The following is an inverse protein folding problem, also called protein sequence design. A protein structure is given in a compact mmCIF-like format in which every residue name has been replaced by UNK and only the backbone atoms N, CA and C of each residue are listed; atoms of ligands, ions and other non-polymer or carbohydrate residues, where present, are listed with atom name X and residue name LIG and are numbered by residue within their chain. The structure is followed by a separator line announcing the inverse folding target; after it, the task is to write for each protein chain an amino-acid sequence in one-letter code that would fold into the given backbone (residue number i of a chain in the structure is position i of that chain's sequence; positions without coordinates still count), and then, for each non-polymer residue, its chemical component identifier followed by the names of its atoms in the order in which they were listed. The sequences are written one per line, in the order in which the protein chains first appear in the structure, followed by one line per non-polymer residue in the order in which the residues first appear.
data_IF_821498278278
#
_entry.id   IF_821498278278
#
_cell.length_a   1.000
_cell.length_b   1.000
_cell.length_c   1.000
_cell.angle_alpha   90.00
_cell.angle_beta   90.00
_cell.angle_gamma   90.00
#
_symmetry.space_group_name_H-M   'P 1'
#
loop_
_entity.id
_entity.type
_entity.pdbx_description
1 polymer ?
#
# COMPACT_ATOMS: atom_id res chain seq x y z
N UNK A 1 3.67 -4.08 31.29
CA UNK A 1 3.25 -2.70 31.45
C UNK A 1 4.74 -2.08 32.34
N UNK A 2 5.39 -2.34 32.81
CA UNK A 2 6.34 -1.96 33.17
C UNK A 2 8.07 -1.65 32.15
N UNK A 3 8.56 -2.99 31.42
CA UNK A 3 9.25 -2.88 30.49
C UNK A 3 8.67 -1.60 29.03
N UNK A 4 7.15 -1.38 28.71
CA UNK A 4 6.78 -0.38 28.01
C UNK A 4 6.86 0.84 28.86
N UNK A 5 6.87 1.20 29.87
CA UNK A 5 6.97 2.51 30.58
C UNK A 5 8.22 2.65 30.50
N UNK A 6 9.33 2.01 31.01
CA UNK A 6 10.81 1.96 30.75
C UNK A 6 11.07 2.81 28.99
N UNK A 7 10.89 1.58 27.97
CA UNK A 7 10.74 1.69 26.76
C UNK A 7 10.49 3.44 26.74
N UNK A 8 9.29 3.97 27.19
CA UNK A 8 8.65 5.04 26.66
C UNK A 8 9.56 6.63 27.57
N UNK A 9 9.55 6.01 28.85
CA UNK A 9 9.96 7.61 29.64
C UNK A 9 11.32 7.61 29.83
N UNK A 10 11.99 6.39 29.82
CA UNK A 10 13.89 5.91 30.18
C UNK A 10 14.52 6.47 28.90
N UNK A 11 13.86 5.35 27.56
CA UNK A 11 14.61 5.21 26.27
C UNK A 11 13.95 6.36 25.09
N UNK A 12 13.17 7.19 25.81
CA UNK A 12 12.31 8.15 24.63
C UNK A 12 11.71 7.51 23.36
N UNK A 13 10.90 5.98 23.87
CA UNK A 13 10.46 5.50 22.89
C UNK A 13 8.88 6.32 22.15
N UNK A 14 8.78 6.46 20.75
CA UNK A 14 7.84 7.53 20.79
C UNK A 14 6.27 5.90 20.38
N UNK A 15 6.40 5.12 20.38
CA UNK A 15 5.27 3.57 20.14
C UNK A 15 6.39 2.49 19.63
N UNK A 16 5.58 1.42 19.99
CA UNK A 16 5.53 0.40 19.18
C UNK A 16 5.02 -0.47 18.54
N UNK A 17 5.50 -1.37 17.35
CA UNK A 17 5.06 -2.76 17.24
C UNK A 17 4.65 -3.40 17.53
N UNK A 18 3.93 -4.33 17.96
CA UNK A 18 3.26 -5.66 18.71
C UNK A 18 3.80 -6.52 17.73
N UNK A 19 4.43 -7.74 17.75
CA UNK A 19 4.25 -8.73 17.21
C UNK A 19 3.91 -10.00 17.55
N UNK A 20 3.13 -10.73 16.73
CA UNK A 20 1.68 -11.36 17.01
C UNK A 20 1.15 -10.85 18.08
N UNK A 21 0.32 -9.46 17.73
CA UNK A 21 -0.30 -8.92 18.54
C UNK A 21 -2.28 -9.34 19.33
N UNK A 22 -2.04 -10.33 18.85
CA UNK A 22 -3.57 -10.89 19.17
C UNK A 22 -3.29 -11.80 20.42
N UNK A 23 -1.80 -12.22 20.56
CA UNK A 23 -1.45 -12.68 21.80
C UNK A 23 -2.20 -11.92 22.86
N UNK A 24 -1.50 -10.69 23.14
CA UNK A 24 -1.80 -10.00 24.02
C UNK A 24 -3.28 -9.78 24.64
N UNK A 25 -4.29 -10.03 23.90
CA UNK A 25 -5.54 -10.08 24.52
C UNK A 25 -6.33 -11.60 24.26
N UNK A 26 -5.92 -12.55 24.39
CA UNK A 26 -5.67 -14.15 24.81
C UNK A 26 -6.14 -14.10 26.06
N UNK A 27 -7.59 -14.61 26.80
CA UNK A 27 -8.27 -14.57 27.80
C UNK A 27 -8.46 -16.19 27.84
N UNK A 28 -8.94 -16.76 28.50
CA UNK A 28 -9.64 -18.49 28.59
C UNK A 28 -10.17 -18.49 27.71
N UNK A 29 -10.85 -17.63 27.33
CA UNK A 29 -12.21 -17.82 26.16
C UNK A 29 -11.60 -18.02 24.70
N UNK A 30 -10.58 -17.38 24.34
CA UNK A 30 -10.01 -16.96 23.04
C UNK A 30 -9.56 -14.89 23.13
N UNK A 31 -9.73 -14.65 22.21
CA UNK A 31 -9.09 -13.24 22.11
C UNK A 31 -10.70 -12.66 22.36
N UNK A 32 -9.68 -11.20 23.70
CA UNK A 32 -11.07 -10.26 24.36
C UNK A 32 -10.00 -8.98 23.88
N UNK A 33 -10.75 -8.01 23.12
CA UNK A 33 -10.36 -7.08 22.99
C UNK A 33 -10.13 -6.02 24.10
N UNK A 34 -11.33 -5.98 25.41
CA UNK A 34 -11.33 -5.90 26.93
C UNK A 34 -10.67 -6.63 27.79
N UNK A 35 -9.62 -7.51 27.24
CA UNK A 35 -8.66 -8.52 27.70
C UNK A 35 -7.85 -7.39 28.87
N UNK A 36 -7.25 -7.74 29.99
CA UNK A 36 -6.76 -7.33 30.78
C UNK A 36 -5.43 -6.25 30.48
N UNK A 37 -4.79 -6.75 29.53
CA UNK A 37 -3.40 -6.20 28.62
C UNK A 37 -4.24 -4.78 28.30
N UNK A 38 -4.74 -4.76 27.50
CA UNK A 38 -5.54 -3.42 26.63
C UNK A 38 -6.07 -2.69 27.38
N UNK A 39 -6.80 -3.03 28.53
CA UNK A 39 -7.96 -1.89 29.27
C UNK A 39 -6.55 -1.61 30.52
N UNK A 40 -5.32 -2.07 30.78
CA UNK A 40 -4.35 -1.59 31.06
C UNK A 40 -3.58 -0.69 30.65
N UNK A 41 -3.21 -1.11 29.20
CA UNK A 41 -2.51 0.04 28.67
C UNK A 41 -3.81 1.27 27.76
N UNK A 42 -4.55 0.97 27.73
CA UNK A 42 -5.48 2.15 27.61
C UNK A 42 -5.99 3.02 28.45
N UNK A 43 -5.66 2.96 30.08
CA UNK A 43 -5.80 3.45 31.12
C UNK A 43 -4.44 4.30 31.49
N UNK A 44 -3.46 3.55 30.96
CA UNK A 44 -2.04 4.40 31.56
C UNK A 44 -2.01 5.75 30.95
N UNK A 45 -1.40 6.60 31.92
CA UNK A 45 -1.26 7.71 31.67
C UNK A 45 0.00 8.21 30.88
N UNK A 46 0.54 6.95 30.45
CA UNK A 46 2.30 7.15 29.75
C UNK A 46 1.64 6.52 28.04
N UNK A 47 1.34 4.99 28.43
CA UNK A 47 1.20 4.51 26.95
C UNK A 47 -0.06 4.41 26.33
N UNK A 48 -0.65 5.19 26.64
CA UNK A 48 -2.25 5.56 26.05
C UNK A 48 -2.09 6.91 25.51
N UNK A 49 -0.75 7.53 25.40
CA UNK A 49 0.15 8.42 24.50
C UNK A 49 0.73 8.22 23.05
N UNK A 50 0.72 6.85 23.16
CA UNK A 50 1.95 6.61 22.24
C UNK A 50 1.20 6.21 20.84
N UNK A 51 2.35 5.51 20.24
CA UNK A 51 1.50 5.07 18.94
C UNK A 51 1.54 3.11 18.98
N UNK A 52 0.43 2.73 18.68
CA UNK A 52 0.17 1.61 19.15
C UNK A 52 -0.31 0.62 18.44
N UNK A 53 0.86 -0.12 17.69
CA UNK A 53 0.51 -0.81 16.21
C UNK A 53 0.34 -2.51 16.55
N UNK A 54 -0.42 -3.27 16.16
CA UNK A 54 -0.01 -4.75 16.44
C UNK A 54 0.06 -5.54 14.81
N UNK A 55 0.54 -6.45 15.00
CA UNK A 55 -0.23 -8.08 13.86
C UNK A 55 -1.32 -8.04 15.20
N UNK A 56 -2.57 -7.92 13.82
CA UNK A 56 -3.65 -8.48 14.34
C UNK A 56 -4.00 -9.71 14.08
N UNK A 57 -3.06 -10.51 14.33
CA UNK A 57 -2.74 -12.13 14.38
C UNK A 57 -1.83 -12.55 15.24
N UNK A 58 -2.45 -14.21 15.43
CA UNK A 58 -1.53 -14.89 16.07
C UNK A 58 -1.71 -16.40 15.67
N UNK A 59 -0.82 -17.48 15.80
CA UNK A 59 -0.82 -19.14 15.14
C UNK A 59 -1.60 -19.84 15.91
N UNK A 60 -2.07 -19.82 16.64
CA UNK A 60 -3.41 -20.20 18.04
C UNK A 60 -5.26 -20.29 17.40
N UNK A 61 -5.65 -20.83 17.42
CA UNK A 61 -7.15 -20.70 16.99
C UNK A 61 -8.04 -19.46 17.69
N UNK A 62 -8.55 -19.20 16.46
CA UNK A 62 -9.49 -17.63 16.83
C UNK A 62 -8.01 -17.05 16.56
N UNK A 63 -7.01 -16.61 16.50
CA UNK A 63 -5.67 -16.10 15.83
C UNK A 63 -6.00 -14.84 15.27
N UNK A 64 -6.66 -14.58 14.28
CA UNK A 64 -6.71 -13.84 12.70
C UNK A 64 -7.94 -12.82 13.55
N UNK A 65 -7.60 -11.20 13.91
CA UNK A 65 -8.24 -10.25 14.68
C UNK A 65 -8.39 -9.09 13.67
N UNK A 66 -7.73 -9.20 12.37
CA UNK A 66 -7.79 -7.77 11.45
C UNK A 66 -8.84 -7.01 11.43
N UNK A 67 -8.98 -5.96 12.07
CA UNK A 67 -10.05 -5.04 12.82
C UNK A 67 -10.80 -5.27 13.77
N UNK A 68 -10.15 -6.34 14.96
CA UNK A 68 -10.50 -6.78 16.11
C UNK A 68 -10.23 -5.80 17.37
N UNK A 69 -9.08 -5.15 17.44
CA UNK A 69 -8.26 -4.48 18.30
C UNK A 69 -8.94 -3.09 18.50
N UNK A 70 -8.63 -2.65 20.18
CA UNK A 70 -9.78 -1.60 20.70
C UNK A 70 -9.16 -0.39 19.98
N UNK A 71 -10.14 0.55 19.69
CA UNK A 71 -9.74 2.04 19.50
C UNK A 71 -8.33 2.34 20.07
N UNK A 72 -7.57 3.05 19.68
CA UNK A 72 -6.54 3.68 19.88
C UNK A 72 -5.58 2.86 19.01
N UNK A 73 -5.61 2.00 18.62
CA UNK A 73 -4.38 0.83 17.99
C UNK A 73 -4.40 0.99 16.25
N UNK A 74 -3.37 0.97 15.18
CA UNK A 74 -2.98 1.25 14.65
C UNK A 74 -2.82 -0.98 13.94
N UNK A 75 -2.95 -1.22 13.31
CA UNK A 75 -2.79 -2.84 12.73
C UNK A 75 -2.58 -2.60 11.48
N UNK A 76 -1.29 -3.81 11.19
CA UNK A 76 -0.67 -4.15 10.02
C UNK A 76 -1.76 -4.72 9.24
N UNK A 77 -2.05 -4.16 8.37
CA UNK A 77 -3.35 -4.48 7.18
C UNK A 77 -2.72 -5.69 6.17
N UNK A 78 -2.80 -6.88 6.56
CA UNK A 78 -2.51 -8.01 5.51
C UNK A 78 -3.58 -8.32 4.33
N UNK A 79 -4.69 -8.07 4.46
CA UNK A 79 -5.90 -7.70 3.72
C UNK A 79 -5.48 -6.91 2.64
N UNK A 80 -4.82 -5.62 3.21
CA UNK A 80 -4.89 -4.84 1.97
C UNK A 80 -3.05 -4.86 1.36
N UNK A 81 -2.34 -5.67 1.90
CA UNK A 81 -0.84 -6.30 1.28
C UNK A 81 -1.28 -7.09 0.20
N UNK A 82 -2.02 -7.83 0.36
CA UNK A 82 -2.93 -9.20 -0.28
C UNK A 82 -3.63 -8.97 -1.36
N UNK A 83 -4.68 -8.30 -1.30
CA UNK A 83 -5.62 -7.95 -2.60
C UNK A 83 -4.79 -6.53 -3.20
N UNK A 84 -3.26 -6.05 -2.50
CA UNK A 84 -3.01 -5.15 -3.94
C UNK A 84 -2.43 -5.96 -4.64
N UNK A 85 -1.06 -6.97 -3.60
CA UNK A 85 -0.48 -7.52 -4.39
C UNK A 85 -1.56 -8.61 -5.64
N UNK A 86 -2.57 -9.27 -5.41
CA UNK A 86 -3.72 -9.96 -6.34
C UNK A 86 -3.90 -9.01 -7.83
N UNK A 87 -4.56 -7.76 -7.10
CA UNK A 87 -4.27 -7.02 -7.82
C UNK A 87 -3.50 -6.31 -9.19
N UNK A 88 -2.29 -6.23 -8.98
CA UNK A 88 -1.22 -5.85 -9.85
C UNK A 88 -0.52 -7.47 -9.91
N UNK A 89 -0.79 -8.35 -9.76
CA UNK A 89 -0.61 -9.23 -10.48
C UNK A 89 -1.79 -9.89 -11.29
N UNK A 90 -2.51 -9.31 -11.70
CA UNK A 90 -3.90 -9.34 -12.62
C UNK A 90 -5.09 -10.37 -12.40
N UNK A 91 -5.11 -10.62 -10.83
CA UNK A 91 -6.50 -11.74 -10.23
C UNK A 91 -7.15 -10.23 -10.21
N UNK A 92 -8.64 -11.43 -10.06
CA UNK A 92 -9.90 -10.10 -10.06
C UNK A 92 -10.35 -9.60 -8.54
N UNK A 93 -9.70 -8.62 -8.03
CA UNK A 93 -10.29 -8.39 -6.61
C UNK A 93 -10.34 -6.78 -6.80
N UNK A 94 -10.93 -6.33 -7.70
CA UNK A 94 -11.50 -4.83 -7.82
C UNK A 94 -12.27 -4.35 -6.87
N UNK A 95 -13.38 -5.04 -6.30
CA UNK A 95 -13.94 -4.43 -4.59
C UNK A 95 -13.59 -4.31 -4.17
N UNK A 96 -12.32 -5.47 -3.56
CA UNK A 96 -11.53 -5.34 -2.57
C UNK A 96 -10.79 -4.21 -2.49
N UNK A 97 -10.26 -4.14 -3.64
CA UNK A 97 -9.07 -3.02 -4.11
C UNK A 97 -9.63 -1.84 -3.74
N UNK A 98 -10.75 -1.47 -4.26
CA UNK A 98 -11.58 0.30 -3.82
C UNK A 98 -11.89 0.14 -2.39
N UNK A 99 -11.69 -0.58 -1.58
CA UNK A 99 -11.71 -0.57 -0.65
C UNK A 99 -10.85 -0.23 0.51
N UNK A 100 -9.70 -1.30 -0.32
CA UNK A 100 -8.40 -1.19 0.44
C UNK A 100 -7.81 0.37 -0.01
N UNK A 101 -8.20 0.88 -1.06
CA UNK A 101 -7.58 1.96 -1.71
C UNK A 101 -7.83 3.38 -0.82
N UNK A 102 -9.07 3.30 -0.40
CA UNK A 102 -9.80 4.29 0.73
C UNK A 102 -10.11 3.94 2.01
N UNK A 103 -9.20 3.03 2.64
CA UNK A 103 -8.29 3.24 3.57
C UNK A 103 -9.57 1.82 4.63
N UNK A 104 -9.81 1.01 3.77
CA UNK A 104 -10.64 -0.23 4.51
C UNK A 104 -11.32 -0.09 5.43
N UNK A 105 -12.60 0.65 5.38
CA UNK A 105 -13.22 1.61 5.96
C UNK A 105 -14.13 0.17 6.74
N UNK A 106 -14.58 -0.82 5.38
CA UNK A 106 -15.37 -1.73 5.49
C UNK A 106 -14.55 -2.83 7.32
N UNK A 107 -13.62 -2.94 7.28
CA UNK A 107 -12.47 -3.05 8.53
C UNK A 107 -12.32 -2.26 9.55
N UNK A 108 -12.44 -1.17 9.20
CA UNK A 108 -12.05 -0.04 10.40
C UNK A 108 -12.58 1.04 10.62
N UNK A 109 -13.70 1.53 9.84
CA UNK A 109 -14.81 2.37 10.47
C UNK A 109 -16.25 1.83 11.52
N UNK A 110 -15.36 1.67 12.52
CA UNK A 110 -16.37 1.05 13.20
C UNK A 110 -15.43 1.61 14.30
N UNK A 111 -16.43 1.96 16.20
CA UNK A 111 -15.67 2.20 17.07
C UNK A 111 -15.25 3.93 17.30
N UNK A 112 -15.53 4.69 16.23
CA UNK A 112 -14.92 5.77 16.29
C UNK A 112 -13.20 5.44 15.83
N UNK A 113 -13.11 4.15 15.45
CA UNK A 113 -11.55 4.09 14.53
C UNK A 113 -11.39 5.17 13.59
N UNK A 114 -10.45 5.35 13.14
CA UNK A 114 -9.70 6.39 11.74
C UNK A 114 -9.16 5.89 10.93
N UNK A 115 -8.78 6.31 9.45
CA UNK A 115 -7.88 5.52 8.36
C UNK A 115 -6.65 5.46 8.74
N UNK A 116 -6.27 5.58 9.56
CA UNK A 116 -4.90 5.61 10.13
C UNK A 116 -4.84 4.30 10.96
N UNK A 117 -5.73 3.95 11.65
CA UNK A 117 -6.06 2.50 12.41
C UNK A 117 -5.64 1.30 11.07
N UNK A 118 -5.34 1.80 9.55
CA UNK A 118 -4.71 0.73 8.67
C UNK A 118 -3.72 1.21 8.65
N UNK A 119 -2.38 0.17 8.97
CA UNK A 119 -1.34 0.19 8.53
C UNK A 119 -1.04 -0.31 7.14
N UNK A 120 -0.72 -0.10 6.22
CA UNK A 120 -0.80 -0.10 4.60
C UNK A 120 0.28 -0.61 4.44
N UNK A 121 1.08 -1.60 4.30
CA UNK A 121 2.44 -2.07 3.22
C UNK A 121 2.24 -3.18 2.19
N UNK A 122 2.87 -2.94 1.22
CA UNK A 122 2.98 -3.72 -0.20
C UNK A 122 4.30 -5.20 0.92
N UNK A 123 5.21 -5.31 1.50
CA UNK A 123 6.25 -5.15 1.98
C UNK A 123 6.63 -5.01 3.16
N UNK A 124 7.37 -6.36 3.89
CA UNK A 124 7.73 -6.18 5.14
C UNK A 124 9.11 -6.97 5.43
N UNK A 125 9.56 -7.26 6.78
CA UNK A 125 10.70 -8.03 6.68
C UNK A 125 10.20 -9.51 7.00
N UNK A 126 8.83 -10.13 6.80
CA UNK A 126 8.18 -10.86 6.16
C UNK A 126 7.76 -11.34 4.57
N UNK A 127 8.34 -12.07 3.98
CA UNK A 127 8.14 -12.24 3.04
C UNK A 127 9.00 -11.69 1.77
N UNK A 128 8.56 -11.38 0.54
CA UNK A 128 9.69 -11.00 -0.39
C UNK A 128 10.04 -9.21 0.03
N UNK A 129 11.21 -8.77 -0.29
CA UNK A 129 10.89 -7.14 -0.85
C UNK A 129 10.34 -6.95 -2.19
N UNK A 130 9.95 -5.68 -2.03
CA UNK A 130 9.59 -5.34 -3.26
C UNK A 130 10.02 -5.61 -4.97
N UNK A 131 11.22 -5.86 -4.91
CA UNK A 131 12.09 -6.20 -6.08
C UNK A 131 12.21 -7.56 -6.24
N UNK A 132 12.00 -8.54 -5.00
CA UNK A 132 11.97 -9.81 -5.40
C UNK A 132 10.39 -10.17 -5.89
N UNK A 133 9.38 -9.37 -4.95
CA UNK A 133 7.88 -9.58 -5.32
C UNK A 133 7.55 -9.78 -6.66
N UNK A 134 8.57 -8.36 -7.71
CA UNK A 134 8.11 -8.44 -8.82
C UNK A 134 9.25 -9.42 -9.94
N UNK A 135 10.01 -10.17 -9.32
CA UNK A 135 11.18 -10.89 -9.80
C UNK A 135 11.01 -12.48 -9.62
N UNK A 136 10.61 -12.66 -8.58
CA UNK A 136 10.43 -14.41 -7.99
C UNK A 136 8.93 -14.81 -8.24
N UNK A 137 8.70 -16.10 -8.90
CA UNK A 137 7.28 -16.63 -8.49
C UNK A 137 7.58 -17.54 -7.21
N UNK A 138 8.69 -18.53 -6.73
CA UNK A 138 8.90 -19.01 -5.90
C UNK A 138 10.29 -18.50 -5.45
N UNK A 139 9.81 -19.04 -4.00
CA UNK A 139 11.04 -18.86 -2.21
C UNK A 139 12.14 -19.54 -2.77
N UNK A 140 13.30 -19.06 -2.50
CA UNK A 140 14.93 -19.08 -2.73
C UNK A 140 15.43 -19.36 -1.44
N UNK A 141 14.86 -19.82 -0.46
CA UNK A 141 15.15 -19.94 1.23
C UNK A 141 16.32 -21.38 1.53
N UNK A 142 16.93 -21.79 0.40
CA UNK A 142 18.31 -22.85 0.47
C UNK A 142 19.09 -22.38 1.37
N UNK A 143 19.58 -21.09 1.55
CA UNK A 143 20.40 -20.54 2.22
C UNK A 143 20.12 -20.59 3.92
N UNK A 144 18.94 -20.37 4.30
CA UNK A 144 18.30 -21.20 5.49
C UNK A 144 18.96 -22.25 6.06
N UNK A 145 19.09 -23.08 5.48
CA UNK A 145 19.38 -24.78 5.93
C UNK A 145 17.98 -25.21 6.10
N UNK A 146 16.82 -25.12 5.63
CA UNK A 146 15.41 -26.03 6.01
C UNK A 146 15.30 -26.93 4.74
N UNK A 147 15.91 -26.90 3.84
CA UNK A 147 15.62 -27.56 2.86
C UNK A 147 14.53 -27.12 1.90
N UNK A 148 14.35 -25.48 2.13
CA UNK A 148 13.10 -24.44 1.28
C UNK A 148 11.75 -24.71 2.12
N UNK A 149 12.14 -25.46 2.93
CA UNK A 149 10.65 -25.37 3.74
C UNK A 149 9.99 -24.94 4.58
N UNK A 150 11.29 -23.50 4.95
CA UNK A 150 10.35 -22.01 5.89
C UNK A 150 10.62 -21.45 4.89
N UNK A 151 9.27 -20.30 5.71
CA UNK A 151 8.64 -19.27 4.75
C UNK A 151 7.35 -19.59 3.98
N UNK A 152 6.91 -18.39 3.64
CA UNK A 152 5.09 -18.74 3.03
C UNK A 152 5.22 -19.20 1.66
N UNK A 153 4.73 -19.88 1.15
CA UNK A 153 4.51 -20.52 -0.16
C UNK A 153 3.63 -19.64 -1.17
N UNK A 154 2.75 -18.57 -0.62
CA UNK A 154 1.75 -17.96 -1.30
C UNK A 154 2.30 -16.85 -1.07
N UNK A 155 3.04 -15.96 -1.99
CA UNK A 155 3.64 -14.47 -2.24
C UNK A 155 2.77 -13.44 -3.25
N UNK A 156 1.65 -14.08 -3.57
CA UNK A 156 1.13 -12.88 -4.41
C UNK A 156 2.12 -12.36 -5.68
N UNK A 157 3.20 -13.07 -5.71
CA UNK A 157 4.66 -12.76 -6.62
C UNK A 157 3.88 -12.66 -7.92
N UNK A 158 5.08 -11.68 -9.38
CA UNK A 158 4.98 -12.60 -10.72
C UNK A 158 5.90 -11.65 -11.18
N UNK A 159 7.41 -12.99 -11.32
CA UNK A 159 8.69 -12.76 -11.71
C UNK A 159 8.33 -11.98 -13.52
N UNK A 160 7.38 -12.40 -14.58
CA UNK A 160 6.83 -11.21 -15.84
C UNK A 160 7.87 -12.03 -16.43
N UNK A 161 8.46 -13.86 -16.38
CA UNK A 161 8.39 -14.23 -17.67
C UNK A 161 10.01 -14.75 -17.43
N UNK A 162 10.55 -14.31 -16.18
CA UNK A 162 12.21 -14.83 -15.73
C UNK A 162 12.12 -14.84 -14.34
N UNK A 163 13.00 -16.05 -14.07
CA UNK A 163 12.99 -16.38 -12.60
C UNK A 163 13.73 -15.34 -11.57
N UNK A 164 14.34 -14.88 -10.91
CA UNK A 164 15.31 -13.84 -10.66
C UNK A 164 16.31 -12.90 -11.50
N UNK A 165 16.96 -12.63 -11.55
CA UNK A 165 18.11 -11.25 -12.32
C UNK A 165 17.95 -11.75 -13.86
N UNK A 166 17.25 -10.96 -14.61
CA UNK A 166 17.48 -11.47 -16.10
C UNK A 166 18.16 -10.01 -17.12
N UNK A 167 18.79 -10.27 -18.44
CA UNK A 167 19.28 -9.43 -19.08
C UNK A 167 18.17 -8.90 -20.70
N UNK A 168 16.48 -9.59 -20.32
CA UNK A 168 15.77 -9.18 -21.23
C UNK A 168 15.20 -7.78 -20.44
N UNK A 169 15.53 -6.63 -21.19
CA UNK A 169 15.01 -5.44 -20.91
C UNK A 169 13.81 -5.36 -21.32
N UNK A 170 12.82 -6.12 -21.79
CA UNK A 170 11.23 -6.05 -21.89
C UNK A 170 10.61 -6.37 -20.57
N UNK A 171 11.24 -7.34 -19.55
CA UNK A 171 11.26 -8.15 -18.89
C UNK A 171 11.04 -7.02 -17.10
N UNK A 172 12.39 -6.63 -17.81
CA UNK A 172 12.81 -5.51 -16.32
C UNK A 172 12.14 -4.49 -16.38
N UNK A 173 11.78 -3.60 -17.46
CA UNK A 173 10.85 -2.14 -17.89
C UNK A 173 9.96 -2.50 -17.19
N UNK A 174 9.11 -4.08 -17.39
CA UNK A 174 8.10 -4.11 -16.78
C UNK A 174 8.19 -4.04 -15.07
N UNK A 175 9.08 -4.57 -14.75
CA UNK A 175 9.19 -4.61 -13.23
C UNK A 175 9.56 -3.42 -12.70
N UNK A 176 10.26 -2.80 -13.57
CA UNK A 176 10.34 -1.05 -12.89
C UNK A 176 8.90 -0.33 -12.94
N UNK A 177 8.33 -0.40 -13.54
CA UNK A 177 6.63 -0.08 -13.75
C UNK A 177 6.42 -0.76 -12.70
N UNK A 178 6.01 -1.86 -12.37
CA UNK A 178 5.27 -2.59 -11.13
C UNK A 178 5.84 -2.09 -9.71
N UNK A 179 6.84 -1.66 -9.54
CA UNK A 179 7.46 -1.51 -8.52
C UNK A 179 6.89 0.47 -8.17
N UNK A 180 7.19 0.97 -9.37
CA UNK A 180 6.05 2.23 -9.24
C UNK A 180 4.55 1.86 -9.25
N UNK A 181 3.91 1.18 -9.61
CA UNK A 181 2.46 1.07 -9.60
C UNK A 181 2.48 0.67 -7.69
N UNK A 182 2.98 -0.19 -6.94
CA UNK A 182 2.88 -0.53 -5.94
C UNK A 182 3.38 0.53 -5.16
N UNK A 183 4.18 1.46 -5.49
CA UNK A 183 4.58 2.54 -4.24
C UNK A 183 3.71 3.60 -4.30
N UNK A 184 3.10 4.06 -5.60
CA UNK A 184 2.07 4.89 -6.04
C UNK A 184 0.88 4.25 -5.37
N UNK A 185 0.51 3.27 -5.23
CA UNK A 185 -1.06 2.69 -4.87
C UNK A 185 -0.68 3.13 -2.94
N UNK A 186 0.34 2.62 -2.50
CA UNK A 186 0.94 2.73 -1.34
C UNK A 186 0.63 3.62 -0.66
N UNK A 187 1.29 4.81 -1.33
CA UNK A 187 1.22 6.54 -0.95
C UNK A 187 0.49 7.15 -1.71
N UNK A 188 -0.53 6.64 -2.07
CA UNK A 188 -1.84 7.73 -2.27
C UNK A 188 -3.32 6.21 -2.01
N UNK A 189 -3.09 5.52 -1.33
CA UNK A 189 -4.23 5.15 -0.34
C UNK A 189 -4.57 5.91 0.96
N UNK A 190 -5.38 6.03 0.91
CA UNK A 190 -5.60 6.15 2.79
C UNK A 190 -5.69 5.08 3.77
N UNK A 191 -4.96 5.76 5.01
CA UNK A 191 -4.07 4.83 5.59
C UNK A 191 -3.00 4.98 6.30
N UNK A 192 -2.18 4.55 6.60
CA UNK A 192 -0.81 4.80 7.33
C UNK A 192 -0.22 3.73 6.47
N UNK A 193 0.77 4.77 5.11
CA UNK A 193 1.75 3.73 4.54
C UNK A 193 3.09 3.22 5.54
N UNK A 194 3.41 1.90 5.16
CA UNK A 194 4.43 1.89 5.74
C UNK A 194 5.19 1.07 4.55
N UNK A 195 6.40 1.71 4.74
CA UNK A 195 7.46 1.23 3.55
C UNK A 195 8.68 0.19 4.18
N UNK A 196 9.00 -0.87 3.40
CA UNK A 196 10.33 -1.57 3.85
C UNK A 196 11.73 -0.96 3.26
N UNK A 197 12.55 -0.69 4.38
CA UNK A 197 13.83 -0.26 4.32
C UNK A 197 14.47 -1.18 2.60
N UNK A 198 14.87 0.18 1.75
CA UNK A 198 15.54 -0.69 0.76
C UNK A 198 14.97 -0.43 -0.77
N UNK A 199 13.36 -0.39 -0.37
CA UNK A 199 12.45 -1.00 -1.57
C UNK A 199 12.25 0.47 -2.46
N UNK A 200 12.64 1.46 -1.80
CA UNK A 200 12.97 2.83 -2.72
C UNK A 200 13.79 2.81 -3.37
N UNK A 201 15.21 1.48 -3.55
CA UNK A 201 16.29 1.59 -4.27
C UNK A 201 16.13 0.38 -5.10
N UNK A 202 14.92 -0.69 -4.82
CA UNK A 202 14.88 -2.04 -4.87
C UNK A 202 15.96 -2.85 -4.17
N UNK A 203 16.11 -2.75 -3.34
CA UNK A 203 16.77 -4.21 -2.46
C UNK A 203 15.65 -5.48 -2.90
N UNK A 204 16.97 -6.35 -2.67
CA UNK A 204 16.57 -7.88 -3.26
C UNK A 204 17.31 -8.36 -2.16
N UNK A 205 16.68 -9.92 -1.77
CA UNK A 205 16.83 -11.05 -0.93
C UNK A 205 17.06 -12.23 -1.85
N UNK A 206 17.36 -11.78 -3.40
CA UNK A 206 17.97 -12.83 -4.09
C UNK A 206 16.59 -14.72 -4.04
N UNK A 207 15.39 -13.83 -3.69
CA UNK A 207 14.20 -14.71 -3.88
C UNK A 207 14.27 -15.58 -2.49
N UNK A 208 14.83 -14.94 -1.30
CA UNK A 208 14.53 -15.21 0.03
C UNK A 208 13.74 -14.89 0.37
N UNK A 209 12.41 -15.21 0.68
CA UNK A 209 11.34 -14.72 1.37
C UNK A 209 11.08 -14.55 3.07
N UNK A 210 12.10 -14.95 3.21
CA UNK A 210 12.04 -15.66 4.91
C UNK A 210 14.05 -15.18 5.37
N UNK A 211 14.40 -14.03 5.57
CA UNK A 211 16.10 -14.16 5.55
C UNK A 211 15.77 -13.41 7.37
N UNK A 212 15.47 -14.33 7.83
CA UNK A 212 15.26 -14.42 9.38
C UNK A 212 16.57 -14.62 9.96
N UNK A 213 17.45 -15.73 10.07
CA UNK A 213 18.71 -15.99 9.84
C UNK A 213 20.06 -15.47 9.02
N UNK A 214 19.68 -14.49 8.10
CA UNK A 214 20.97 -14.18 6.84
C UNK A 214 21.24 -12.99 7.75
N UNK A 215 22.10 -12.80 8.45
CA UNK A 215 23.09 -12.06 9.11
C UNK A 215 24.08 -11.88 7.57
N UNK A 216 24.22 -11.43 6.43
CA UNK A 216 24.68 -11.44 5.39
C UNK A 216 24.06 -10.94 4.54
N UNK A 217 25.28 -10.87 3.08
CA UNK A 217 24.58 -9.93 1.44
C UNK A 217 23.44 -10.53 1.43
N UNK A 218 22.28 -11.12 2.24
CA UNK A 218 21.24 -11.91 1.66
C UNK A 218 20.44 -10.32 2.35
N UNK A 219 20.78 -10.10 3.34
CA UNK A 219 19.68 -9.58 4.10
C UNK A 219 20.39 -8.22 4.24
N UNK A 220 21.29 -7.89 4.69
CA UNK A 220 22.44 -6.30 4.38
C UNK A 220 21.41 -5.63 3.11
N UNK A 221 21.29 -4.05 3.34
CA UNK A 221 21.21 -3.02 2.54
C UNK A 221 22.58 -2.45 2.08
N UNK A 222 22.41 -2.92 0.59
CA UNK A 222 23.65 -2.39 -0.17
C UNK A 222 23.45 -1.33 -0.51
N UNK A 223 24.49 -0.42 -0.53
CA UNK A 223 24.39 1.34 -0.59
C UNK A 223 25.47 1.22 -2.40
N UNK A 224 26.19 0.63 -2.13
CA UNK A 224 27.31 0.89 -3.58
C UNK A 224 26.99 -0.38 -4.92
N UNK A 225 27.09 0.30 -5.86
CA UNK A 225 26.85 -0.55 -7.00
C UNK A 225 25.88 0.13 -7.40
N UNK A 226 24.71 0.71 -6.83
CA UNK A 226 23.59 0.43 -7.41
C UNK A 226 23.70 0.96 -9.12
N UNK A 227 22.51 0.09 -9.82
CA UNK A 227 21.89 0.05 -11.05
C UNK A 227 21.37 2.00 -11.31
N UNK A 228 21.44 2.42 -12.37
CA UNK A 228 20.45 3.43 -12.81
C UNK A 228 19.17 3.36 -12.16
N UNK A 229 18.53 2.57 -12.18
CA UNK A 229 17.19 2.52 -12.13
C UNK A 229 16.75 2.32 -10.71
N UNK A 230 18.26 1.90 -9.63
CA UNK A 230 17.67 2.21 -8.17
C UNK A 230 17.48 3.89 -7.91
N UNK A 231 18.37 4.28 -8.22
CA UNK A 231 18.46 6.53 -8.42
C UNK A 231 16.91 6.46 -8.79
N UNK A 232 16.42 5.96 -10.19
CA UNK A 232 15.24 6.09 -10.76
C UNK A 232 13.79 6.24 -9.67
N UNK A 233 14.13 5.22 -9.11
CA UNK A 233 13.23 4.45 -8.47
C UNK A 233 13.02 5.29 -6.58
N UNK A 234 14.22 5.89 -6.36
CA UNK A 234 14.17 6.70 -5.15
C UNK A 234 13.83 7.69 -5.44
N UNK A 235 14.07 8.67 -6.58
CA UNK A 235 13.36 10.08 -6.73
C UNK A 235 12.08 9.58 -7.10
N UNK A 236 11.73 8.74 -7.42
CA UNK A 236 10.49 8.63 -7.80
C UNK A 236 9.28 8.67 -6.29
N UNK A 237 10.14 7.55 -5.39
CA UNK A 237 8.90 7.05 -4.19
C UNK A 237 9.51 8.56 -3.33
N UNK A 238 10.16 9.38 -3.78
CA UNK A 238 10.48 10.60 -3.01
C UNK A 238 9.34 11.56 -3.45
N UNK A 239 9.32 11.70 -4.89
CA UNK A 239 8.39 12.45 -5.25
C UNK A 239 6.73 11.99 -4.72
N UNK A 240 6.67 10.97 -4.88
CA UNK A 240 5.39 10.07 -4.00
C UNK A 240 5.24 10.95 -2.82
N UNK A 241 6.42 10.06 -1.99
CA UNK A 241 6.58 10.74 -0.34
C UNK A 241 6.04 12.24 -0.28
N UNK A 242 6.57 13.13 -1.49
CA UNK A 242 6.25 15.03 -1.21
C UNK A 242 4.70 14.99 -1.36
N UNK A 243 4.04 14.68 -2.57
CA UNK A 243 2.82 14.94 -2.98
C UNK A 243 1.77 14.42 -2.09
N UNK A 244 2.41 13.12 -1.25
CA UNK A 244 1.48 12.70 0.04
C UNK A 244 1.32 13.62 1.18
N UNK A 245 2.94 14.23 1.33
CA UNK A 245 2.89 14.83 2.08
C UNK A 245 2.48 16.57 2.33
N UNK A 246 2.33 17.23 0.99
CA UNK A 246 1.76 18.44 0.78
C UNK A 246 0.04 18.37 0.25
N UNK A 247 -0.76 17.65 -0.21
CA UNK A 247 -1.32 17.16 -0.75
C UNK A 247 -2.53 16.44 0.50
N UNK A 248 -3.25 17.32 1.19
CA UNK A 248 -4.23 16.51 1.77
C UNK A 248 -5.80 15.59 1.52
N UNK A 249 -6.28 15.78 0.34
CA UNK A 249 -6.68 14.77 -0.72
C UNK A 249 -6.14 13.66 -0.37
N UNK A 250 -4.98 13.09 0.27
CA UNK A 250 -4.57 11.87 -0.05
C UNK A 250 -4.29 11.20 1.45
N UNK A 251 -4.34 12.35 2.43
CA UNK A 251 -4.19 11.51 4.08
C UNK A 251 -5.55 11.68 4.48
N UNK A 252 -6.83 11.18 4.16
CA UNK A 252 -7.27 11.20 4.93
C UNK A 252 -7.75 10.92 6.64
N UNK A 253 -7.85 11.54 7.44
CA UNK A 253 -8.11 12.09 8.53
C UNK A 253 -9.52 11.17 9.00
N UNK A 254 -10.38 10.73 8.24
CA UNK A 254 -11.91 10.40 8.56
C UNK A 254 -12.54 10.44 7.93
N UNK A 255 -13.29 8.96 8.03
CA UNK A 255 -14.24 8.93 6.84
C UNK A 255 -15.74 9.85 6.67
N UNK A 256 -15.94 11.07 7.71
CA UNK A 256 -16.61 11.33 7.92
C UNK A 256 -16.45 13.23 7.45
N UNK A 257 -15.34 13.61 6.30
CA UNK A 257 -14.61 14.95 6.49
C UNK A 257 -15.38 15.27 5.34
N UNK A 258 -16.10 14.71 5.01
CA UNK A 258 -16.73 15.30 3.20
C UNK A 258 -16.14 15.17 2.14
N UNK A 259 -14.96 14.00 2.12
CA UNK A 259 -14.66 13.80 0.81
C UNK A 259 -15.86 13.03 0.15
N UNK A 260 -15.86 13.45 -1.16
CA UNK A 260 -16.57 12.81 -2.25
C UNK A 260 -15.83 11.40 -3.23
N UNK A 261 -16.64 10.99 -3.51
CA UNK A 261 -15.77 9.36 -4.41
C UNK A 261 -16.54 9.25 -5.38
N UNK A 262 -15.96 8.88 -6.70
CA UNK A 262 -16.62 8.34 -7.71
C UNK A 262 -16.21 7.65 -8.48
N UNK A 263 -16.15 6.36 -8.79
CA UNK A 263 -15.31 5.56 -9.50
C UNK A 263 -16.49 5.36 -11.01
N UNK A 264 -15.52 5.22 -11.63
CA UNK A 264 -15.45 4.89 -12.83
C UNK A 264 -15.24 4.41 -13.96
N UNK A 265 -16.12 3.47 -14.81
CA UNK A 265 -15.34 2.75 -15.99
C UNK A 265 -14.45 3.33 -16.94
N UNK A 266 -14.03 2.51 -18.00
CA UNK A 266 -12.80 2.71 -19.04
C UNK A 266 -13.93 3.91 -20.23
N UNK A 267 -14.98 3.63 -19.89
CA UNK A 267 -16.09 4.13 -20.97
C UNK A 267 -16.54 5.64 -20.25
N UNK A 268 -15.82 5.70 -18.93
CA UNK A 268 -16.34 7.50 -18.63
C UNK A 268 -17.41 7.72 -17.92
N UNK A 269 -18.17 6.63 -17.96
CA UNK A 269 -19.34 6.62 -16.98
C UNK A 269 -18.81 6.25 -15.84
N UNK A 270 -19.85 6.13 -14.92
CA UNK A 270 -19.79 5.74 -13.74
C UNK A 270 -19.92 3.97 -12.85
N UNK A 271 -18.73 3.37 -12.39
CA UNK A 271 -18.79 2.35 -12.46
C UNK A 271 -19.92 1.82 -11.79
N UNK A 272 -20.62 0.64 -12.63
CA UNK A 272 -21.34 0.03 -12.29
C UNK A 272 -21.34 -1.78 -11.66
N UNK A 273 -22.70 -1.49 -11.14
CA UNK A 273 -22.39 -2.83 -9.96
C UNK A 273 -21.97 -4.53 -10.55
N UNK A 274 -22.30 -4.85 -11.82
CA UNK A 274 -21.70 -6.15 -12.28
C UNK A 274 -20.27 -5.52 -13.19
N UNK A 275 -20.12 -4.34 -13.23
CA UNK A 275 -18.82 -3.65 -13.73
C UNK A 275 -17.11 -4.41 -12.57
N UNK A 276 -18.02 -4.54 -11.30
CA UNK A 276 -16.91 -4.76 -9.99
C UNK A 276 -16.50 -6.14 -10.16
N UNK A 277 -17.17 -6.97 -10.73
CA UNK A 277 -17.00 -8.71 -10.53
C UNK A 277 -16.17 -9.17 -11.92
N UNK A 278 -16.28 -7.73 -12.93
CA UNK A 278 -15.76 -8.26 -14.50
C UNK A 278 -14.59 -7.67 -14.87
N UNK A 279 -14.48 -6.20 -13.82
CA UNK A 279 -13.49 -5.16 -14.79
C UNK A 279 -12.19 -5.20 -13.71
N UNK A 280 -10.82 -5.20 -14.34
CA UNK A 280 -9.84 -4.44 -13.50
C UNK A 280 -9.19 -3.63 -13.72
N UNK A 281 -9.59 -2.51 -14.68
CA UNK A 281 -9.31 -1.24 -15.37
C UNK A 281 -10.70 0.02 -14.71
N UNK A 282 -9.74 0.59 -13.39
CA UNK A 282 -10.99 1.60 -13.38
C UNK A 282 -10.34 3.04 -12.97
N UNK A 283 -11.32 3.94 -12.81
CA UNK A 283 -10.71 5.19 -12.11
C UNK A 283 -11.17 5.78 -11.13
N UNK A 284 -10.97 6.32 -10.00
CA UNK A 284 -11.73 7.01 -9.26
C UNK A 284 -11.00 8.20 -9.13
N UNK A 285 -12.14 9.45 -8.84
CA UNK A 285 -12.44 10.48 -8.62
C UNK A 285 -12.39 10.82 -7.19
N UNK A 286 -11.71 11.32 -6.38
CA UNK A 286 -11.85 11.62 -5.27
C UNK A 286 -11.46 12.99 -4.86
N UNK A 287 -12.65 14.07 -4.13
CA UNK A 287 -13.27 15.17 -4.06
C UNK A 287 -13.13 16.11 -3.14
N UNK A 288 -12.73 17.14 -2.81
CA UNK A 288 -12.87 18.34 -1.45
C UNK A 288 -13.07 19.21 -2.10
N UNK A 289 -14.60 19.85 -2.19
CA UNK A 289 -14.67 21.18 -2.50
C UNK A 289 -14.21 22.20 -1.28
N UNK A 290 -14.01 21.84 -0.04
CA UNK A 290 -13.98 22.80 1.17
C UNK A 290 -12.23 23.06 0.87
N UNK A 291 -11.82 22.68 0.06
CA UNK A 291 -10.07 22.58 0.08
C UNK A 291 -9.71 23.85 -1.44
N UNK A 292 -10.93 23.72 -1.65
CA UNK A 292 -10.73 24.91 -3.52
C UNK A 292 -10.32 26.12 -2.97
N UNK A 293 -10.36 26.85 -1.83
CA UNK A 293 -9.97 28.11 -2.01
C UNK A 293 -8.43 28.22 -1.19
N UNK A 294 -7.49 26.81 -1.17
CA UNK A 294 -6.33 26.74 -0.62
C UNK A 294 -5.33 26.73 -2.20
N UNK A 295 -4.73 28.20 -1.93
CA UNK A 295 -3.51 27.66 -3.48
C UNK A 295 -2.45 26.69 -2.96
N UNK A 296 -2.57 26.11 -4.30
CA UNK A 296 -1.60 24.67 -4.30
C UNK A 296 -1.92 23.38 -3.29
N UNK A 297 -2.75 23.57 -3.14
CA UNK A 297 -3.87 22.60 -2.88
C UNK A 297 -4.67 21.81 -3.24
N UNK A 298 -4.63 20.20 -3.66
CA UNK A 298 -5.98 19.67 -4.71
C UNK A 298 -6.94 19.54 -3.78
N UNK A 299 -7.99 20.10 -4.53
CA UNK A 299 -9.44 19.46 -4.00
C UNK A 299 -10.21 18.69 -5.19
N UNK A 300 -9.70 18.17 -6.29
CA UNK A 300 -9.96 17.05 -7.37
C UNK A 300 -8.93 16.46 -7.74
N UNK A 301 -8.61 15.06 -7.19
CA UNK A 301 -7.50 14.14 -7.97
C UNK A 301 -8.61 12.94 -9.06
N UNK A 302 -8.10 12.59 -10.03
CA UNK A 302 -8.51 11.82 -10.82
C UNK A 302 -6.80 10.55 -10.61
N UNK A 303 -7.40 9.39 -10.09
CA UNK A 303 -6.62 8.22 -10.54
C UNK A 303 -7.04 7.11 -11.54
N UNK A 304 -6.33 6.67 -12.68
CA UNK A 304 -6.65 5.77 -13.48
C UNK A 304 -5.75 4.67 -13.01
N UNK A 305 -6.20 3.36 -13.20
CA UNK A 305 -6.03 2.03 -12.61
C UNK A 305 -6.03 1.13 -13.50
N UNK A 306 -4.57 0.54 -14.33
CA UNK A 306 -4.96 -0.02 -15.31
C UNK A 306 -3.82 -1.78 -15.22
N UNK A 307 -4.85 -2.67 -14.53
CA UNK A 307 -3.20 -4.25 -13.82
C UNK A 307 -3.00 -4.88 -15.33
N UNK A 308 -4.28 -4.85 -16.29
CA UNK A 308 -4.69 -5.55 -17.57
C UNK A 308 -2.56 -5.13 -18.65
N UNK A 309 -2.05 -5.86 -18.99
CA UNK A 309 -1.07 -6.01 -19.57
C UNK A 309 -1.23 -5.49 -21.08
N UNK A 310 -2.27 -5.02 -21.21
CA UNK A 310 -2.48 -3.98 -22.75
C UNK A 310 -3.01 -2.53 -22.63
N UNK A 311 -2.69 -1.73 -23.21
CA UNK A 311 -3.49 -0.85 -23.48
C UNK A 311 -4.71 -0.57 -23.13
N UNK A 312 -5.67 0.27 -22.25
CA UNK A 312 -7.19 0.42 -22.84
C UNK A 312 -7.22 2.01 -23.10
N UNK A 313 -8.35 2.02 -24.11
CA UNK A 313 -8.91 3.60 -24.65
C UNK A 313 -9.56 3.73 -22.91
N UNK A 314 -9.33 5.01 -22.03
CA UNK A 314 -9.75 5.28 -21.00
C UNK A 314 -10.57 6.72 -21.33
N UNK A 315 -11.79 7.07 -21.28
CA UNK A 315 -12.93 8.57 -21.48
C UNK A 315 -12.70 9.40 -20.25
N UNK A 316 -11.65 10.26 -19.86
CA UNK A 316 -11.24 11.37 -19.24
C UNK A 316 -12.57 12.04 -19.09
N UNK A 317 -13.08 11.63 -17.49
CA UNK A 317 -14.21 12.19 -17.54
C UNK A 317 -14.28 13.80 -16.99
N UNK A 318 -15.37 14.23 -17.94
CA UNK A 318 -14.84 15.95 -17.67
C UNK A 318 -16.03 16.57 -16.43
N UNK A 319 -16.06 17.40 -15.83
CA UNK A 319 -17.28 18.36 -15.07
C UNK A 319 -16.28 19.26 -14.73
N UNK A 320 -16.82 20.23 -14.02
CA UNK A 320 -16.62 21.66 -13.48
C UNK A 320 -15.43 22.26 -14.90
N UNK A 321 -15.03 23.42 -14.01
CA UNK A 321 -14.25 24.59 -14.91
C UNK A 321 -12.36 23.78 -14.60
N UNK A 322 -11.59 24.33 -15.42
CA UNK A 322 -10.11 24.08 -15.78
C UNK A 322 -9.36 23.04 -16.52
N UNK A 323 -10.35 21.66 -16.35
CA UNK A 323 -9.95 20.42 -17.22
C UNK A 323 -9.03 19.78 -16.02
N UNK A 324 -8.05 18.50 -16.96
CA UNK A 324 -7.33 18.08 -15.92
C UNK A 324 -6.38 18.03 -16.41
N UNK A 325 -4.75 18.50 -15.40
CA UNK A 325 -3.77 18.04 -15.34
C UNK A 325 -2.61 17.10 -15.10
N UNK A 326 -2.22 16.10 -16.10
CA UNK A 326 -1.62 15.09 -15.81
C UNK A 326 -0.31 15.55 -14.73
N UNK A 327 -0.50 14.84 -13.87
CA UNK A 327 0.54 14.93 -12.24
C UNK A 327 1.65 13.82 -12.68
N UNK A 328 1.19 12.79 -12.81
CA UNK A 328 1.91 11.40 -12.51
C UNK A 328 1.58 10.20 -13.27
N UNK A 329 2.21 9.81 -14.01
CA UNK A 329 1.95 8.26 -14.64
C UNK A 329 3.39 7.26 -14.24
N UNK A 330 3.22 5.83 -14.09
CA UNK A 330 3.96 4.88 -13.87
C UNK A 330 4.42 4.15 -14.82
N UNK A 331 4.01 4.79 -16.08
CA UNK A 331 4.48 4.44 -17.69
C UNK A 331 5.43 5.55 -18.29
N UNK A 332 6.59 4.95 -19.10
CA UNK A 332 7.44 5.99 -19.45
C UNK A 332 7.19 6.76 -20.60
N UNK A 333 6.03 6.89 -20.46
CA UNK A 333 5.57 7.58 -22.05
C UNK A 333 4.32 8.70 -21.72
N UNK A 334 4.19 8.93 -21.06
CA UNK A 334 3.09 10.14 -20.58
C UNK A 334 4.29 11.64 -20.07
N UNK A 335 3.67 12.77 -20.87
CA UNK A 335 4.43 14.13 -20.72
C UNK A 335 3.85 14.68 -19.62
N UNK A 336 4.49 14.88 -18.41
CA UNK A 336 3.64 15.34 -17.29
C UNK A 336 3.19 16.65 -17.57
N UNK A 337 2.64 17.11 -17.37
CA UNK A 337 1.91 18.67 -17.60
C UNK A 337 0.98 18.58 -19.16
N UNK A 338 0.71 17.93 -19.27
CA UNK A 338 -0.32 17.64 -20.03
C UNK A 338 -1.85 17.99 -19.84
N UNK A 339 -2.49 18.89 -20.39
CA UNK A 339 -3.55 19.73 -19.86
C UNK A 339 -4.89 18.83 -20.97
N UNK A 340 -5.79 18.45 -20.21
CA UNK A 340 -7.02 17.87 -20.96
C UNK A 340 -7.64 18.69 -20.71
N UNK A 341 -8.36 19.72 -21.37
CA UNK A 341 -9.36 20.77 -21.32
C UNK A 341 -10.74 20.14 -22.16
N UNK A 342 -11.31 19.19 -23.22
CA UNK A 342 -12.03 18.60 -23.70
C UNK A 342 -12.03 17.33 -23.44
N UNK A 343 -13.21 16.61 -23.87
CA UNK A 343 -13.87 15.07 -23.77
C UNK A 343 -12.89 14.17 -24.61
N UNK A 344 -11.85 13.28 -24.00
CA UNK A 344 -10.75 12.87 -24.73
C UNK A 344 -10.81 11.29 -24.43
N UNK A 345 -10.28 10.46 -25.69
CA UNK A 345 -9.68 8.79 -25.10
C UNK A 345 -8.49 8.98 -24.92
N UNK A 346 -8.23 8.36 -23.66
CA UNK A 346 -6.51 8.75 -22.81
C UNK A 346 -6.09 7.02 -23.10
N UNK A 347 -5.01 6.98 -23.67
CA UNK A 347 -4.76 6.12 -24.04
C UNK A 347 -3.65 5.08 -22.48
N UNK A 348 -4.60 4.78 -21.87
CA UNK A 348 -3.24 3.78 -20.44
C UNK A 348 -3.08 3.04 -20.59
N UNK A 349 -1.70 3.25 -20.45
CA UNK A 349 -0.75 1.94 -21.15
C UNK A 349 -1.17 0.60 -19.96
N UNK A 350 -0.81 -0.36 -20.53
CA UNK A 350 -0.46 -1.53 -19.94
C UNK A 350 0.41 -1.66 -18.23
N UNK A 351 -0.47 -1.99 -17.32
CA UNK A 351 0.28 -2.35 -15.94
C UNK A 351 0.54 -0.78 -15.69
N UNK A 352 -0.11 0.03 -15.42
CA UNK A 352 0.28 1.48 -15.65
C UNK A 352 -0.85 1.98 -14.00
N UNK A 353 -0.28 3.23 -13.52
CA UNK A 353 -1.21 4.28 -12.99
C UNK A 353 -1.28 5.24 -13.75
N UNK A 354 -2.23 6.31 -13.92
CA UNK A 354 -2.03 7.80 -14.16
C UNK A 354 -2.98 8.57 -12.61
N UNK A 355 -2.44 9.64 -12.15
CA UNK A 355 -2.83 10.52 -11.59
C UNK A 355 -3.21 11.84 -12.93
N UNK A 356 -4.52 12.52 -12.36
CA UNK A 356 -4.84 13.67 -12.60
C UNK A 356 -4.98 14.70 -11.43
N UNK A 357 -4.89 15.65 -11.48
CA UNK A 357 -5.58 16.77 -10.56
C UNK A 357 -5.88 17.91 -11.40
N UNK A 358 -6.81 18.73 -10.56
CA UNK A 358 -7.29 19.80 -11.14
C UNK A 358 -6.28 20.76 -10.81
N UNK A 359 -6.11 22.12 -12.21
CA UNK A 359 -5.12 23.10 -11.71
C UNK A 359 -5.36 24.09 -10.92
#
# INVERSE_FOLDING_TARGET
MDSLRYWAESMHVDGFRFDLGTILGREPEGFDQRGGFFDAVTQDPVLAKLKLIGEPWDIGPGGYQVGGFPPGWGEWNDKYRDTVREYWKGDNVTNDFAARLLGSGDLYDLRGRRPWSSVNFITAHDGFTLNDLVSYNDKHNEANGEDNNDGHNDNRSCNYGAEGPTDDEGINAIRERQKRNFLTTLLFSHGTPMLLAGDEFGRSQMGNNNGYCQDSEISWVHWDNLPETANALREFTRHLIQLRATQPLLRRESWRDGLEIRWFNAGGGAQQSEQWDEGSTIGVCISRPDLQPEAGIWHDALLLFNPFEGSVPFRIPMWGEGGWVLELTTADNAQQGMRITEEMDFDLAGRSIVLFRRP
#
